data_IF_492778343770
#
_entry.id   IF_492778343770
#
_cell.length_a   1.000
_cell.length_b   1.000
_cell.length_c   1.000
_cell.angle_alpha   90.00
_cell.angle_beta   90.00
_cell.angle_gamma   90.00
#
_symmetry.space_group_name_H-M   'P 1'
#
loop_
_entity.id
_entity.type
_entity.pdbx_description
1 polymer ?
#
# COMPACT_ATOMS: atom_id res chain seq x y z
N UNK A 1 -9.74 -2.20 17.89
CA UNK A 1 -7.98 -2.49 17.49
C UNK A 1 -8.40 -3.08 15.83
N UNK A 2 -8.65 -3.84 15.86
CA UNK A 2 -8.77 -4.64 14.64
C UNK A 2 -9.37 -3.62 13.37
N UNK A 3 -10.73 -3.51 13.70
CA UNK A 3 -11.17 -1.94 13.05
C UNK A 3 -10.62 -0.72 12.64
N UNK A 4 -9.97 -0.53 13.94
CA UNK A 4 -9.06 0.80 13.31
C UNK A 4 -7.89 0.49 13.34
N UNK A 5 -6.94 -0.80 12.90
CA UNK A 5 -6.00 -0.65 12.53
C UNK A 5 -6.22 -1.04 10.15
N UNK A 6 -7.64 -1.95 10.44
CA UNK A 6 -8.07 -1.84 9.13
C UNK A 6 -8.47 -0.27 8.34
N UNK A 7 -8.77 0.53 9.31
CA UNK A 7 -9.25 1.98 9.14
C UNK A 7 -8.30 2.54 8.44
N UNK A 8 -7.16 2.51 9.31
CA UNK A 8 -5.89 2.99 9.10
C UNK A 8 -4.45 3.04 7.92
N UNK A 9 -4.80 1.45 7.57
CA UNK A 9 -4.51 0.74 6.20
C UNK A 9 -5.47 1.56 5.14
N UNK A 10 -6.83 1.34 5.60
CA UNK A 10 -7.49 1.97 4.24
C UNK A 10 -7.18 3.61 3.96
N UNK A 11 -7.06 4.35 5.05
CA UNK A 11 -6.92 5.61 5.20
C UNK A 11 -5.37 6.23 4.33
N UNK A 12 -4.28 5.34 4.42
CA UNK A 12 -2.90 5.32 3.94
C UNK A 12 -3.31 5.04 2.73
N UNK A 13 -3.85 3.57 2.41
CA UNK A 13 -3.95 3.40 0.85
C UNK A 13 -4.43 4.53 -0.37
N UNK A 14 -6.04 5.11 0.39
CA UNK A 14 -6.24 5.98 -0.44
C UNK A 14 -5.32 7.08 -0.68
N UNK A 15 -5.05 7.25 0.80
CA UNK A 15 -3.87 9.07 0.45
C UNK A 15 -3.09 8.50 -0.76
N UNK A 16 -2.45 7.64 -0.86
CA UNK A 16 -1.05 7.24 -1.60
C UNK A 16 -1.82 6.97 -3.32
N UNK A 17 -2.67 5.89 -3.17
CA UNK A 17 -2.66 5.85 -4.50
C UNK A 17 -3.82 6.62 -5.09
N UNK A 18 -4.54 7.78 -4.48
CA UNK A 18 -5.69 8.15 -5.12
C UNK A 18 -5.45 9.31 -5.61
N UNK A 19 -4.24 10.06 -5.36
CA UNK A 19 -3.24 10.82 -5.88
C UNK A 19 -2.64 10.50 -7.41
N UNK A 20 -2.63 9.34 -7.20
CA UNK A 20 -1.87 8.66 -8.35
C UNK A 20 -2.86 8.64 -9.34
N UNK A 21 -3.73 7.99 -8.84
CA UNK A 21 -4.91 7.61 -10.10
C UNK A 21 -5.14 8.99 -10.87
N UNK A 22 -5.51 10.00 -9.98
CA UNK A 22 -5.98 11.53 -10.03
C UNK A 22 -4.79 12.51 -11.00
N UNK A 23 -3.56 11.62 -11.46
CA UNK A 23 -2.78 11.95 -12.27
C UNK A 23 -1.71 13.40 -11.18
N UNK A 24 -2.19 13.58 -10.08
CA UNK A 24 -1.88 14.54 -9.03
C UNK A 24 -0.17 14.70 -8.48
N UNK A 25 -0.09 13.06 -8.80
CA UNK A 25 1.84 13.29 -8.60
C UNK A 25 2.06 12.13 -7.63
N UNK A 26 3.01 11.86 -7.45
CA UNK A 26 4.08 10.73 -6.45
C UNK A 26 4.21 11.74 -5.02
N UNK A 27 3.52 11.27 -4.27
CA UNK A 27 3.83 11.41 -2.81
C UNK A 27 4.57 10.58 -1.72
N UNK A 28 5.96 10.75 -1.81
CA UNK A 28 6.73 10.08 -0.87
C UNK A 28 6.48 9.68 0.12
N UNK A 29 5.81 10.51 0.66
CA UNK A 29 5.36 10.66 2.33
C UNK A 29 4.20 9.87 3.06
N UNK A 30 3.23 10.05 1.95
CA UNK A 30 2.19 8.72 1.44
C UNK A 30 2.53 7.22 1.60
N UNK A 31 3.63 7.36 0.64
CA UNK A 31 4.15 6.03 1.10
C UNK A 31 4.84 5.47 1.66
N UNK A 32 5.62 6.43 2.31
CA UNK A 32 6.17 5.95 3.75
C UNK A 32 5.05 5.65 4.72
N UNK A 33 4.27 6.38 4.85
CA UNK A 33 3.02 6.15 6.07
C UNK A 33 2.16 4.84 5.81
N UNK A 34 2.24 4.73 4.63
CA UNK A 34 1.17 3.37 3.82
C UNK A 34 2.09 2.13 3.98
N UNK A 35 3.66 2.28 4.11
CA UNK A 35 4.13 1.00 4.63
C UNK A 35 4.65 0.43 5.88
N UNK A 36 4.65 1.77 6.34
CA UNK A 36 4.14 1.72 7.91
C UNK A 36 3.21 0.92 8.97
N UNK A 37 1.95 1.68 7.84
CA UNK A 37 0.43 0.79 8.64
C UNK A 37 0.27 -0.81 7.86
N UNK A 38 1.13 -0.86 6.70
CA UNK A 38 1.56 -2.43 6.50
C UNK A 38 2.51 -3.08 7.62
N UNK A 39 3.57 -2.96 7.99
CA UNK A 39 4.45 -3.04 8.93
C UNK A 39 3.76 -3.29 9.97
N UNK A 40 2.59 -2.42 10.64
CA UNK A 40 1.53 -2.61 11.73
C UNK A 40 0.80 -3.29 11.84
N UNK A 41 -0.02 -3.51 10.64
CA UNK A 41 -0.76 -4.77 10.58
C UNK A 41 0.19 -6.02 10.70
N UNK A 42 1.21 -6.51 9.84
CA UNK A 42 2.10 -7.50 9.77
C UNK A 42 2.16 -7.36 11.38
N UNK A 43 2.65 -6.68 12.66
CA UNK A 43 2.88 -7.19 13.65
C UNK A 43 1.87 -7.00 14.40
N UNK A 44 0.71 -6.87 14.12
CA UNK A 44 -0.51 -7.23 14.51
C UNK A 44 -0.87 -8.86 14.48
N UNK A 45 -0.97 -9.22 13.37
CA UNK A 45 -1.31 -10.82 12.66
C UNK A 45 -0.72 -11.18 12.24
N UNK A 46 0.80 -11.30 12.91
CA UNK A 46 1.71 -12.33 13.53
C UNK A 46 1.26 -13.59 14.33
N UNK A 47 1.10 -14.81 13.77
CA UNK A 47 0.93 -15.47 14.51
C UNK A 47 -0.57 -15.77 14.85
N UNK A 48 -1.66 -14.49 14.20
CA UNK A 48 -2.70 -14.61 14.25
C UNK A 48 -3.51 -15.89 13.35
N UNK A 49 -4.40 -16.34 13.95
CA UNK A 49 -5.56 -17.42 12.78
C UNK A 49 -5.93 -16.89 11.66
N UNK A 50 -5.69 -15.87 11.24
CA UNK A 50 -6.75 -15.16 10.45
C UNK A 50 -5.80 -13.51 10.30
N UNK A 51 -6.63 -13.17 9.10
CA UNK A 51 -6.54 -11.85 8.67
C UNK A 51 -8.09 -11.08 8.35
N UNK A 52 -7.89 -9.68 8.48
CA UNK A 52 -9.42 -9.54 8.44
C UNK A 52 -9.32 -9.40 6.66
N UNK A 53 -10.68 -9.79 6.04
CA UNK A 53 -11.07 -10.09 4.92
C UNK A 53 -10.86 -8.13 4.08
N UNK A 54 -11.22 -7.34 4.43
CA UNK A 54 -10.74 -6.11 4.05
C UNK A 54 -9.47 -5.98 3.96
N UNK A 55 -8.88 -5.99 4.78
CA UNK A 55 -7.10 -5.80 5.13
C UNK A 55 -7.24 -6.60 3.70
N UNK A 56 -7.29 -7.74 3.69
CA UNK A 56 -6.73 -8.40 2.36
C UNK A 56 -6.61 -8.53 1.37
N UNK A 57 -7.59 -7.97 1.30
CA UNK A 57 -8.80 -7.29 -0.11
C UNK A 57 -7.48 -6.09 -0.53
N UNK A 58 -7.53 -4.94 0.70
CA UNK A 58 -6.76 -3.95 0.18
C UNK A 58 -5.15 -4.36 -0.22
N UNK A 59 -4.19 -5.14 0.77
CA UNK A 59 -2.82 -5.45 1.06
C UNK A 59 -2.73 -6.42 -0.80
N UNK A 60 -4.07 -6.75 -1.27
CA UNK A 60 -3.41 -7.78 -2.49
C UNK A 60 -3.53 -7.02 -3.62
N UNK A 61 -4.52 -5.52 -3.64
CA UNK A 61 -4.70 -4.74 -4.66
C UNK A 61 -3.62 -3.70 -4.95
N UNK A 62 -2.76 -3.30 -3.78
CA UNK A 62 -2.31 -2.09 -3.83
C UNK A 62 -1.08 -2.14 -5.29
N UNK A 63 -0.09 -3.36 -5.40
CA UNK A 63 0.97 -3.54 -6.20
C UNK A 63 0.39 -2.90 -7.93
N UNK A 64 -0.86 -4.34 -8.30
CA UNK A 64 -1.37 -3.78 -9.42
C UNK A 64 -2.02 -2.29 -9.35
N UNK A 65 -2.38 -1.95 -8.58
CA UNK A 65 -3.27 -0.64 -8.61
C UNK A 65 -2.60 0.76 -8.99
N UNK A 66 -1.40 0.63 -8.41
CA UNK A 66 0.03 1.23 -8.20
C UNK A 66 0.80 0.92 -9.22
N UNK A 67 1.11 -0.31 -10.15
CA UNK A 67 1.62 -0.69 -11.80
C UNK A 67 0.87 0.28 -12.67
N UNK A 68 -0.62 -0.11 -12.22
CA UNK A 68 -1.72 0.64 -13.19
C UNK A 68 -1.45 2.25 -13.24
N UNK A 69 -1.42 2.76 -12.42
CA UNK A 69 -1.41 4.38 -12.29
C UNK A 69 0.22 4.59 -12.81
N UNK A 70 1.53 4.11 -12.92
CA UNK A 70 2.51 4.23 -13.79
C UNK A 70 2.29 4.51 -15.15
N UNK A 71 1.31 4.60 -15.91
CA UNK A 71 1.17 4.49 -17.44
C UNK A 71 0.44 5.73 -17.49
N UNK A 72 0.15 6.65 -16.43
CA UNK A 72 -0.38 7.82 -16.07
C UNK A 72 1.03 8.62 -16.65
N UNK A 73 2.12 8.14 -16.16
CA UNK A 73 3.17 8.97 -16.06
C UNK A 73 4.62 8.45 -16.97
N UNK A 74 5.59 9.80 -16.88
CA UNK A 74 6.66 9.36 -17.55
C UNK A 74 7.54 9.62 -16.99
N UNK A 75 9.27 9.50 -17.59
CA UNK A 75 10.71 8.98 -17.04
C UNK A 75 10.73 9.19 -15.63
N UNK A 76 11.42 9.95 -14.52
CA UNK A 76 11.67 9.47 -13.87
C UNK A 76 10.29 8.88 -12.67
N UNK A 77 9.44 9.65 -12.50
CA UNK A 77 8.54 9.49 -11.90
C UNK A 77 7.62 8.48 -12.03
N UNK A 78 7.43 8.20 -13.54
CA UNK A 78 6.96 6.59 -13.89
C UNK A 78 7.82 5.77 -12.77
N UNK A 79 9.26 5.68 -13.23
CA UNK A 79 10.15 4.28 -12.26
C UNK A 79 9.98 4.88 -10.76
N UNK A 80 9.99 5.63 -10.14
CA UNK A 80 9.62 5.76 -8.84
C UNK A 80 7.88 5.12 -8.39
N UNK A 81 6.94 5.63 -9.46
CA UNK A 81 5.58 4.56 -9.17
C UNK A 81 5.83 3.04 -9.39
N UNK A 82 6.54 2.83 -9.67
CA UNK A 82 7.13 1.24 -10.72
C UNK A 82 7.80 0.41 -9.04
N UNK A 83 8.99 1.46 -8.82
CA UNK A 83 9.94 1.29 -7.65
C UNK A 83 8.76 0.78 -6.58
N UNK A 84 8.05 1.65 -6.08
CA UNK A 84 6.51 1.84 -5.47
C UNK A 84 5.99 0.79 -5.00
N UNK A 85 5.89 0.71 -6.10
CA UNK A 85 4.56 -0.78 -6.37
C UNK A 85 5.29 -2.35 -5.82
N UNK A 86 6.93 -2.51 -5.98
CA UNK A 86 7.53 -3.41 -5.87
C UNK A 86 7.46 -3.52 -4.42
N UNK A 87 8.09 -2.14 -3.90
CA UNK A 87 8.78 -2.27 -2.63
C UNK A 87 7.48 -2.41 -1.49
N UNK A 88 6.40 -2.04 -1.86
CA UNK A 88 4.51 -2.22 -1.02
C UNK A 88 4.71 -3.76 -1.55
N UNK A 89 4.88 -4.46 -2.65
CA UNK A 89 5.10 -5.85 -2.72
C UNK A 89 5.97 -6.34 -1.68
N UNK A 90 7.01 -6.28 -1.80
CA UNK A 90 7.91 -7.00 -0.54
C UNK A 90 7.61 -6.71 0.80
N UNK A 91 6.97 -5.37 1.36
CA UNK A 91 6.60 -5.12 2.48
C UNK A 91 5.41 -6.11 2.57
N UNK A 92 4.47 -6.44 2.13
CA UNK A 92 2.90 -6.86 2.07
C UNK A 92 3.55 -8.17 2.05
N UNK A 93 4.62 -8.83 1.72
CA UNK A 93 4.95 -10.54 1.85
C UNK A 93 5.43 -10.42 3.12
N UNK A 94 6.84 -9.51 3.94
CA UNK A 94 7.03 -9.85 5.02
C UNK A 94 6.66 -9.66 6.03
N UNK A 95 5.17 -8.62 5.83
CA UNK A 95 3.90 -8.56 6.67
C UNK A 95 3.22 -9.78 7.36
N UNK A 96 3.35 -10.65 5.99
CA UNK A 96 2.24 -11.52 6.24
C UNK A 96 2.90 -12.89 6.15
N UNK A 97 3.89 -13.16 5.97
CA UNK A 97 4.89 -14.24 6.16
C UNK A 97 5.57 -14.67 8.13
#
# INVERSE_FOLDING_TARGET
>A
METELVGRLEEAATRFVTPLRMNEGFDERALLQLREEIDRCGSAWRGATHVPKRAALILAELSPAIEACAWLYEGDVRQRIQEAGVMLSEAVIAALD
#
